data_IF_864744285746
#
_entry.id   IF_864744285746
#
_cell.length_a   1.000
_cell.length_b   1.000
_cell.length_c   1.000
_cell.angle_alpha   90.00
_cell.angle_beta   90.00
_cell.angle_gamma   90.00
#
_symmetry.space_group_name_H-M   'P 1'
#
loop_
_entity.id
_entity.type
_entity.pdbx_description
1 polymer ?
#
# COMPACT_ATOMS: atom_id res chain seq x y z
N UNK A 1 -7.97 -8.88 16.73
CA UNK A 1 -7.25 -9.85 16.19
C UNK A 1 -8.05 -10.57 15.27
N UNK A 2 -9.30 -11.38 15.43
CA UNK A 2 -10.38 -12.08 14.63
C UNK A 2 -10.43 -11.07 13.46
N UNK A 3 -11.00 -9.62 13.64
CA UNK A 3 -11.34 -8.72 12.75
C UNK A 3 -10.55 -8.53 11.89
N UNK A 4 -9.31 -8.17 12.57
CA UNK A 4 -7.68 -7.60 11.67
C UNK A 4 -7.41 -9.06 10.86
N UNK A 5 -7.98 -10.12 11.17
CA UNK A 5 -7.64 -11.46 10.42
C UNK A 5 -9.29 -11.53 9.36
N UNK A 6 -10.23 -11.55 9.90
CA UNK A 6 -10.92 -11.57 8.94
C UNK A 6 -11.05 -10.41 7.64
N UNK A 7 -10.37 -9.18 7.79
CA UNK A 7 -9.84 -8.41 6.68
C UNK A 7 -8.77 -8.83 5.93
N UNK A 8 -8.10 -9.52 6.75
CA UNK A 8 -6.34 -10.30 5.75
C UNK A 8 -7.42 -11.11 4.62
N UNK A 9 -8.41 -11.95 5.16
CA UNK A 9 -9.23 -12.90 4.47
C UNK A 9 -10.18 -12.48 3.39
N UNK A 10 -10.36 -11.18 3.95
CA UNK A 10 -10.56 -10.52 2.86
C UNK A 10 -10.08 -9.87 1.77
N UNK A 11 -8.94 -9.39 1.99
CA UNK A 11 -8.07 -8.75 0.79
C UNK A 11 -7.57 -10.69 0.01
N UNK A 12 -7.29 -11.44 0.98
CA UNK A 12 -6.85 -12.84 0.15
C UNK A 12 -7.55 -13.20 -0.87
N UNK A 13 -8.87 -12.99 -0.90
CA UNK A 13 -9.99 -12.89 -1.90
C UNK A 13 -10.38 -12.23 -3.02
N UNK A 14 -9.79 -11.38 -2.56
CA UNK A 14 -10.00 -9.82 -3.40
C UNK A 14 -8.95 -10.27 -4.63
N UNK A 15 -9.65 -10.55 -6.15
CA UNK A 15 -8.98 -10.10 -7.22
C UNK A 15 -8.41 -9.26 -7.54
N UNK A 16 -9.25 -7.78 -7.33
CA UNK A 16 -8.51 -6.62 -7.85
C UNK A 16 -9.29 -5.58 -6.85
N UNK A 17 -8.52 -4.39 -6.96
CA UNK A 17 -9.05 -3.30 -6.34
C UNK A 17 -8.14 -2.00 -6.85
N UNK A 18 -8.73 -0.70 -6.47
CA UNK A 18 -8.57 0.70 -6.94
C UNK A 18 -8.76 1.48 -6.08
N UNK A 19 -7.80 2.52 -5.93
CA UNK A 19 -8.08 3.88 -5.27
C UNK A 19 -7.16 4.58 -5.15
N UNK A 20 -7.40 6.13 -4.80
CA UNK A 20 -6.38 7.51 -5.16
C UNK A 20 -5.58 7.55 -3.93
N UNK A 21 -4.47 7.75 -3.64
CA UNK A 21 -3.99 7.85 -2.65
C UNK A 21 -2.75 9.22 -2.51
N UNK A 22 -2.83 10.04 -1.51
CA UNK A 22 -1.81 10.93 -1.28
C UNK A 22 -0.70 10.41 -0.47
N UNK A 23 0.25 10.56 -1.03
CA UNK A 23 1.67 9.70 -0.05
C UNK A 23 2.38 10.93 0.26
N UNK A 24 3.19 11.13 1.61
CA UNK A 24 3.25 12.27 2.00
C UNK A 24 4.98 11.22 2.63
N UNK A 25 5.48 11.97 2.12
CA UNK A 25 7.52 11.87 2.02
C UNK A 25 7.79 12.51 2.90
N UNK A 26 8.56 12.86 4.29
CA UNK A 26 9.57 13.37 4.67
C UNK A 26 10.81 13.53 4.21
N UNK A 27 11.34 14.94 3.85
CA UNK A 27 13.17 14.91 3.22
C UNK A 27 13.50 16.24 4.07
N UNK A 28 14.38 15.98 4.87
CA UNK A 28 14.68 17.47 5.43
C UNK A 28 13.75 18.08 5.80
N UNK A 29 13.24 19.29 6.28
CA UNK A 29 12.58 20.07 6.46
C UNK A 29 11.32 20.25 6.22
N UNK A 30 10.96 19.30 4.87
CA UNK A 30 9.90 19.54 3.79
C UNK A 30 9.27 18.32 4.03
N UNK A 31 8.14 18.40 3.64
CA UNK A 31 7.49 17.04 3.08
C UNK A 31 6.94 17.07 1.80
N UNK A 32 7.08 16.13 1.35
CA UNK A 32 6.73 15.88 -0.19
C UNK A 32 5.61 15.12 -0.37
N UNK A 33 4.70 15.58 -1.21
CA UNK A 33 3.87 15.28 -1.85
C UNK A 33 3.31 14.52 -2.45
N UNK A 34 2.82 13.29 -2.96
CA UNK A 34 2.66 12.91 -4.17
C UNK A 34 1.37 12.46 -4.42
N UNK A 35 0.09 12.42 -5.21
CA UNK A 35 -1.09 12.23 -5.71
C UNK A 35 -0.91 10.62 -6.67
N UNK A 36 -1.35 9.33 -6.10
CA UNK A 36 -0.92 8.23 -6.90
C UNK A 36 -2.78 7.69 -7.33
N UNK A 37 -2.52 7.00 -8.10
CA UNK A 37 -3.92 6.22 -8.42
C UNK A 37 -2.96 5.12 -8.44
N UNK A 38 -3.53 4.21 -7.09
CA UNK A 38 -3.09 2.70 -7.42
C UNK A 38 -4.46 1.57 -8.20
N UNK A 39 -3.79 0.51 -8.53
CA UNK A 39 -4.93 -0.28 -9.23
C UNK A 39 -4.29 -1.93 -8.99
N UNK A 40 -4.71 -2.78 -8.91
CA UNK A 40 -4.02 -4.31 -8.37
C UNK A 40 -5.00 -5.22 -9.09
N UNK A 41 -4.57 -6.20 -9.45
CA UNK A 41 -4.78 -7.15 -10.22
C UNK A 41 -3.80 -8.47 -10.12
N UNK A 42 -4.73 -9.48 -9.50
CA UNK A 42 -3.52 -10.53 -9.57
C UNK A 42 -2.42 -10.47 -8.53
N UNK A 43 -1.09 -10.66 -8.78
CA UNK A 43 0.11 -10.38 -7.81
C UNK A 43 0.82 -8.96 -8.38
N UNK A 44 -0.05 -7.81 -8.99
CA UNK A 44 0.54 -7.22 -9.17
C UNK A 44 -0.11 -5.51 -8.66
N UNK A 45 0.59 -4.76 -8.46
CA UNK A 45 0.07 -3.38 -8.03
C UNK A 45 0.85 -2.17 -8.97
N UNK A 46 -0.07 -1.76 -9.28
CA UNK A 46 0.19 -0.57 -10.15
C UNK A 46 0.10 0.82 -9.71
N UNK A 47 0.65 2.04 -9.96
CA UNK A 47 0.39 3.17 -9.37
C UNK A 47 1.19 4.17 -10.12
N UNK A 48 0.33 4.87 -10.24
CA UNK A 48 0.54 6.25 -11.75
C UNK A 48 0.47 7.27 -11.05
N UNK A 49 1.53 8.37 -10.87
CA UNK A 49 1.71 9.46 -10.48
C UNK A 49 0.80 10.46 -11.13
N UNK A 50 -0.23 11.42 -10.83
CA UNK A 50 -1.08 12.37 -11.17
C UNK A 50 -0.52 13.72 -10.57
N UNK A 51 0.34 13.89 -9.47
CA UNK A 51 0.36 14.53 -9.07
C UNK A 51 2.43 14.91 -8.13
N UNK A 52 3.04 15.49 -8.37
CA UNK A 52 3.21 16.76 -9.18
C UNK A 52 2.98 16.94 -10.40
N UNK A 53 2.59 18.04 -11.37
CA UNK A 53 3.14 18.16 -12.47
C UNK A 53 4.15 17.72 -13.43
N UNK A 54 5.27 17.66 -13.10
CA UNK A 54 6.35 17.12 -13.53
C UNK A 54 6.66 15.77 -13.14
N UNK A 55 5.81 15.22 -12.93
CA UNK A 55 5.84 13.60 -12.19
C UNK A 55 5.07 12.87 -12.72
N UNK A 56 3.52 13.68 -13.65
CA UNK A 56 2.87 12.90 -14.15
C UNK A 56 2.99 11.95 -14.95
N UNK A 57 2.51 10.74 -15.25
CA UNK A 57 2.51 9.37 -16.03
C UNK A 57 3.85 8.69 -16.13
N UNK A 58 4.22 9.18 -14.61
CA UNK A 58 5.54 7.80 -13.86
C UNK A 58 4.60 6.89 -13.45
N UNK A 59 5.06 5.93 -13.42
CA UNK A 59 4.19 4.89 -13.13
C UNK A 59 5.35 3.83 -12.41
N UNK A 60 4.72 2.83 -11.76
CA UNK A 60 5.64 1.61 -10.99
C UNK A 60 4.92 0.46 -11.32
N UNK A 61 5.49 -0.57 -11.00
CA UNK A 61 4.37 -1.99 -11.22
C UNK A 61 5.23 -2.52 -10.31
N UNK A 62 4.46 -3.24 -8.98
CA UNK A 62 5.08 -4.26 -7.92
C UNK A 62 4.56 -5.65 -8.31
N UNK A 63 5.59 -6.94 -8.54
CA UNK A 63 4.89 -8.13 -8.80
C UNK A 63 5.75 -8.81 -7.68
N UNK A 64 5.60 -9.16 -6.83
CA UNK A 64 6.26 -9.91 -5.97
C UNK A 64 7.18 -8.68 -5.10
N UNK A 65 8.48 -9.14 -4.83
CA UNK A 65 9.19 -8.31 -4.76
C UNK A 65 10.22 -7.68 -5.93
N UNK A 66 9.39 -7.57 -7.35
CA UNK A 66 9.93 -7.09 -7.95
C UNK A 66 9.54 -5.57 -8.38
N UNK A 67 10.07 -4.46 -8.93
CA UNK A 67 9.59 -3.28 -9.09
C UNK A 67 10.19 -2.88 -10.70
N UNK A 68 9.26 -2.56 -11.62
CA UNK A 68 9.63 -1.75 -12.49
C UNK A 68 8.61 -0.22 -12.84
N UNK A 69 9.90 0.35 -13.26
CA UNK A 69 9.20 1.69 -13.26
C UNK A 69 8.98 2.38 -14.71
N UNK A 70 7.91 2.75 -14.97
CA UNK A 70 7.97 3.13 -16.17
C UNK A 70 7.47 4.34 -16.65
N UNK A 71 8.12 5.33 -17.48
CA UNK A 71 7.92 6.92 -18.00
C UNK A 71 7.56 7.07 -19.29
N UNK A 72 6.74 7.62 -20.13
CA UNK A 72 6.07 7.27 -21.14
C UNK A 72 5.88 5.84 -21.71
N UNK A 73 6.82 5.61 -22.41
CA UNK A 73 7.51 4.65 -23.26
C UNK A 73 8.67 4.14 -22.74
N UNK A 74 8.90 4.74 -21.69
CA UNK A 74 10.44 3.48 -21.79
C UNK A 74 9.93 2.72 -20.25
N UNK A 75 10.78 1.51 -19.77
CA UNK A 75 10.50 0.49 -18.81
C UNK A 75 12.01 0.26 -18.58
N UNK A 76 11.70 0.80 -17.10
CA UNK A 76 13.47 0.11 -16.21
C UNK A 76 12.88 -0.43 -15.58
N UNK A 77 13.34 -2.06 -15.77
CA UNK A 77 13.26 -3.15 -14.67
C UNK A 77 14.79 -2.73 -13.27
N UNK A 78 13.92 -2.42 -12.16
CA UNK A 78 15.19 -1.79 -10.98
C UNK A 78 15.41 -2.99 -10.39
N UNK A 79 14.77 -4.13 -10.82
CA UNK A 79 15.34 -5.36 -9.92
C UNK A 79 14.47 -5.51 -8.76
N UNK A 80 14.87 -6.57 -7.20
CA UNK A 80 14.40 -6.12 -6.23
C UNK A 80 13.64 -4.85 -5.59
N UNK A 81 13.06 -4.92 -4.74
CA UNK A 81 12.84 -3.35 -3.99
C UNK A 81 14.02 -3.52 -2.99
N UNK A 82 14.38 -2.25 -2.99
CA UNK A 82 15.24 -1.50 -2.22
C UNK A 82 14.60 -1.18 -0.43
N UNK A 83 15.21 -1.98 0.33
CA UNK A 83 14.41 -1.05 2.03
C UNK A 83 14.23 0.26 1.89
N UNK A 84 15.04 1.20 1.06
CA UNK A 84 14.28 2.36 0.87
C UNK A 84 13.45 2.27 0.11
N UNK A 85 12.29 2.42 0.74
CA UNK A 85 10.32 2.28 -0.35
C UNK A 85 10.45 3.88 -0.28
N UNK A 86 10.40 3.89 -1.92
CA UNK A 86 9.65 5.38 -2.36
C UNK A 86 8.50 5.21 -2.77
N UNK A 87 7.84 7.13 -2.51
CA UNK A 87 6.57 7.57 -2.72
C UNK A 87 5.76 6.64 -3.83
N UNK A 88 6.27 5.84 -4.85
CA UNK A 88 5.55 4.97 -5.24
C UNK A 88 5.67 3.71 -5.04
N UNK A 89 6.16 3.03 -4.43
CA UNK A 89 6.40 1.60 -3.72
C UNK A 89 5.69 1.59 -2.66
N UNK A 90 5.90 2.68 -1.56
CA UNK A 90 5.44 2.39 -0.12
C UNK A 90 4.14 1.61 0.22
N UNK A 91 2.89 2.11 -0.66
CA UNK A 91 1.73 1.87 -0.72
C UNK A 91 1.82 0.52 -1.39
N UNK A 92 1.78 0.52 -2.37
CA UNK A 92 1.92 -1.01 -2.90
C UNK A 92 2.66 -2.71 -2.27
N UNK A 93 3.50 -2.01 -1.58
CA UNK A 93 4.68 -2.48 -0.67
C UNK A 93 3.66 -3.34 0.73
N UNK A 94 3.09 -2.51 1.53
CA UNK A 94 1.84 -2.51 2.72
C UNK A 94 0.66 -3.14 2.19
N UNK A 95 0.22 -3.01 0.71
CA UNK A 95 -1.06 -3.81 0.28
C UNK A 95 -1.06 -5.12 0.05
N UNK A 96 0.36 -5.19 -0.31
CA UNK A 96 0.43 -6.65 -1.21
C UNK A 96 0.82 -7.36 -0.26
N UNK A 97 1.59 -6.89 0.72
CA UNK A 97 1.59 -7.98 1.76
C UNK A 97 0.88 -7.90 3.27
N UNK A 98 -0.31 -7.02 3.21
CA UNK A 98 -1.29 -7.51 4.43
C UNK A 98 -1.97 -8.55 4.56
N UNK A 99 -2.66 -9.06 3.45
CA UNK A 99 -3.13 -10.44 3.48
C UNK A 99 -2.41 -11.50 3.88
N UNK A 100 -0.98 -11.39 3.88
CA UNK A 100 -0.07 -12.67 4.41
C UNK A 100 0.20 -12.70 5.21
N UNK A 101 0.91 -10.85 5.60
CA UNK A 101 2.01 -10.42 7.12
C UNK A 101 1.24 -11.12 8.51
N UNK A 102 2.11 -11.36 9.38
CA UNK A 102 1.97 -11.52 10.53
C UNK A 102 1.53 -10.25 11.57
N UNK A 103 0.61 -10.31 12.11
CA UNK A 103 -0.10 -8.63 12.48
C UNK A 103 0.82 -9.03 13.77
N UNK A 104 1.20 -7.55 14.31
CA UNK A 104 2.28 -7.46 16.02
C UNK A 104 0.68 -6.89 17.04
N UNK A 105 0.01 -6.01 16.25
CA UNK A 105 -1.05 -5.74 17.30
C UNK A 105 -2.07 -5.58 16.40
N UNK A 106 -3.09 -5.20 16.65
CA UNK A 106 -4.59 -4.55 15.94
C UNK A 106 -5.37 -4.18 17.23
N UNK A 107 -6.35 -3.04 16.78
CA UNK A 107 -7.17 -2.31 17.92
C UNK A 107 -8.24 -1.53 16.92
N UNK A 108 -9.28 -1.23 17.94
CA UNK A 108 -10.42 -0.10 17.44
C UNK A 108 -9.26 1.64 17.80
N UNK A 109 -9.48 2.74 16.33
CA UNK A 109 -8.69 3.58 16.57
C UNK A 109 -9.58 4.38 15.41
N UNK A 110 -9.72 5.96 16.51
CA UNK A 110 -10.60 6.86 15.32
C UNK A 110 -9.20 7.69 14.69
N UNK A 111 -9.72 7.66 13.56
CA UNK A 111 -8.63 8.49 12.46
C UNK A 111 -9.29 9.54 11.91
N UNK A 112 -9.31 10.91 12.17
CA UNK A 112 -10.08 12.09 11.74
C UNK A 112 -11.35 11.61 12.27
N UNK A 113 -12.74 11.79 11.51
CA UNK A 113 -13.70 11.41 11.78
C UNK A 113 -14.07 9.98 11.66
N UNK A 114 -13.34 9.04 10.93
CA UNK A 114 -13.63 7.26 10.88
C UNK A 114 -13.26 6.72 11.48
N UNK A 115 -14.30 5.70 12.14
CA UNK A 115 -13.78 4.57 13.26
C UNK A 115 -13.25 3.53 12.23
N UNK A 116 -12.39 3.14 12.75
CA UNK A 116 -11.52 2.91 11.92
C UNK A 116 -10.73 1.33 13.04
N UNK A 117 -10.28 0.12 12.40
CA UNK A 117 -9.00 -1.01 12.62
C UNK A 117 -7.96 -0.53 12.34
N UNK A 118 -6.91 -0.26 13.40
CA UNK A 118 -5.57 -0.18 13.24
C UNK A 118 -5.13 -1.66 13.36
N UNK A 119 -4.20 -1.97 12.55
CA UNK A 119 -3.44 -3.24 12.10
C UNK A 119 -1.97 -2.96 11.96
N UNK A 120 -0.73 -3.19 13.02
CA UNK A 120 0.52 -3.30 12.77
C UNK A 120 1.08 -3.59 12.33
N UNK A 121 2.00 -4.38 11.78
CA UNK A 121 2.69 -5.40 11.32
C UNK A 121 4.39 -4.94 10.64
N UNK A 122 5.32 -5.78 10.59
CA UNK A 122 6.55 -5.51 10.45
C UNK A 122 6.46 -6.41 8.89
N UNK A 123 7.54 -5.38 8.26
CA UNK A 123 7.87 -6.40 7.06
C UNK A 123 9.61 -5.74 6.91
N UNK A 124 9.99 -7.00 6.41
CA UNK A 124 11.48 -7.39 6.58
C UNK A 124 12.06 -7.26 5.08
N UNK A 125 12.86 -6.71 4.54
CA UNK A 125 13.18 -6.24 3.07
C UNK A 125 14.64 -6.10 3.32
N UNK A 126 15.97 -7.24 2.46
CA UNK A 126 16.81 -7.14 2.49
C UNK A 126 17.62 -7.32 3.63
N UNK A 127 17.00 -7.73 4.78
CA UNK A 127 17.62 -8.20 6.11
C UNK A 127 17.50 -6.37 7.19
N UNK A 128 16.29 -5.72 6.69
CA UNK A 128 15.91 -3.91 7.25
C UNK A 128 14.62 -4.40 7.41
N UNK A 129 14.05 -4.09 8.50
CA UNK A 129 12.83 -4.25 9.23
C UNK A 129 11.48 -2.34 9.35
N UNK A 130 10.71 -2.70 8.50
CA UNK A 130 10.22 -1.82 8.31
C UNK A 130 8.41 -1.87 9.41
N UNK A 131 8.42 -1.18 10.11
CA UNK A 131 7.06 -0.85 11.01
C UNK A 131 6.14 -0.39 9.86
N UNK A 132 4.74 -1.37 10.30
CA UNK A 132 3.96 -0.57 9.09
C UNK A 132 2.71 -0.52 10.19
N UNK A 133 1.75 0.06 9.98
CA UNK A 133 0.66 0.42 10.32
C UNK A 133 -0.68 0.63 9.09
N UNK A 134 -1.84 0.24 9.29
CA UNK A 134 -2.47 0.04 8.31
C UNK A 134 -3.78 0.54 9.01
N UNK A 135 -4.93 1.70 8.64
CA UNK A 135 -6.12 1.80 9.13
C UNK A 135 -7.17 1.34 8.35
N UNK A 136 -8.01 0.64 8.69
CA UNK A 136 -9.61 0.28 7.55
C UNK A 136 -10.85 0.37 8.13
N UNK A 137 -11.58 1.32 7.71
CA UNK A 137 -12.67 1.52 7.95
C UNK A 137 -13.85 -0.23 7.94
N UNK A 138 -15.03 0.03 8.36
CA UNK A 138 -16.06 -1.01 8.71
C UNK A 138 -15.91 -1.60 7.25
N UNK A 139 -15.76 -1.46 5.91
CA UNK A 139 -15.82 -1.80 5.03
C UNK A 139 -14.60 -2.84 4.68
N UNK A 140 -13.28 -2.81 5.58
CA UNK A 140 -11.99 -3.17 5.04
C UNK A 140 -11.59 -2.23 4.72
N UNK A 141 -11.77 -1.17 3.81
CA UNK A 141 -11.05 -0.14 2.67
C UNK A 141 -9.88 0.34 4.10
N UNK A 142 -8.81 0.58 3.18
CA UNK A 142 -7.88 1.28 3.92
C UNK A 142 -8.21 2.63 3.55
N UNK A 143 -7.90 3.33 4.58
CA UNK A 143 -7.94 4.83 5.16
C UNK A 143 -6.67 5.74 5.20
N UNK A 144 -5.89 5.27 6.25
CA UNK A 144 -4.16 5.72 6.65
C UNK A 144 -3.43 4.50 6.55
N UNK A 145 -1.86 5.32 5.92
CA UNK A 145 -0.90 3.64 6.48
C UNK A 145 0.10 4.77 7.12
N UNK A 146 0.80 4.19 7.73
CA UNK A 146 2.29 5.16 8.12
C UNK A 146 3.28 3.97 7.86
N UNK A 147 4.68 4.42 7.34
CA UNK A 147 5.51 3.15 7.46
C UNK A 147 6.99 4.03 8.12
N UNK A 148 7.38 3.05 8.85
CA UNK A 148 8.64 3.92 9.84
C UNK A 148 9.56 3.14 10.04
N UNK A 149 10.71 3.67 9.78
CA UNK A 149 12.19 3.14 10.13
C UNK A 149 13.05 3.16 11.56
N UNK A 150 13.65 2.67 12.19
CA UNK A 150 13.79 2.97 13.40
C UNK A 150 12.85 4.31 14.24
N UNK A 151 11.79 3.69 14.45
CA UNK A 151 10.91 4.81 15.10
C UNK A 151 10.70 6.09 14.21
N UNK A 152 11.06 6.03 13.33
CA UNK A 152 10.68 7.43 12.12
C UNK A 152 10.21 7.21 11.10
N UNK A 153 8.84 7.91 10.87
CA UNK A 153 7.59 7.60 10.10
C UNK A 153 8.76 8.59 8.46
N UNK A 154 8.63 7.38 7.67
CA UNK A 154 9.32 7.64 6.07
C UNK A 154 8.05 7.69 5.47
N UNK A 155 7.13 7.26 5.52
CA UNK A 155 6.09 7.34 4.47
C UNK A 155 5.17 7.57 5.27
N UNK A 156 3.98 8.29 4.99
CA UNK A 156 2.04 7.88 5.61
C UNK A 156 1.28 8.23 3.72
N UNK A 157 0.11 7.86 4.30
CA UNK A 157 -1.10 7.80 3.02
C UNK A 157 -1.79 7.91 3.49
N UNK A 158 -2.41 8.63 2.98
CA UNK A 158 -4.00 9.05 3.26
C UNK A 158 -4.70 8.38 1.96
N UNK A 159 -5.76 7.71 1.56
CA UNK A 159 -6.92 6.79 0.89
C UNK A 159 -7.87 7.26 0.43
N UNK A 160 -8.49 7.28 -0.47
CA UNK A 160 -10.11 8.06 -1.16
C UNK A 160 -10.16 7.23 -1.99
N UNK A 161 -11.21 6.86 -2.37
CA UNK A 161 -12.19 6.43 -3.35
C UNK A 161 -11.73 4.63 -3.72
N UNK A 162 -11.49 3.84 -2.70
CA UNK A 162 -11.42 2.40 -2.43
C UNK A 162 -12.45 1.64 -3.06
N UNK A 163 -12.09 1.03 -4.41
CA UNK A 163 -13.12 0.43 -4.93
C UNK A 163 -12.90 -1.00 -4.93
N UNK A 164 -13.22 -1.63 -3.99
CA UNK A 164 -13.15 -3.34 -4.38
C UNK A 164 -13.65 -3.73 -5.51
N UNK A 165 -12.40 -4.72 -5.94
CA UNK A 165 -13.20 -5.20 -7.95
C UNK A 165 -14.13 -6.80 -7.53
N UNK A 166 -13.43 -7.54 -8.30
CA UNK A 166 -13.84 -8.43 -8.40
C UNK A 166 -13.53 -10.13 -7.00
N UNK A 167 -14.20 -10.67 -6.45
CA UNK A 167 -13.68 -11.92 -5.49
C UNK A 167 -13.46 -12.21 -6.35
N UNK A 168 -12.26 -13.50 -6.02
CA UNK A 168 -11.69 -14.85 -6.07
C UNK A 168 -12.94 -16.04 -5.04
N UNK A 169 -13.37 -16.49 -5.81
CA UNK A 169 -14.06 -17.78 -5.40
C UNK A 169 -13.89 -19.00 -6.12
N UNK A 170 -14.19 -20.16 -5.18
CA UNK A 170 -13.57 -21.10 -5.62
C UNK A 170 -14.74 -21.96 -6.77
N UNK A 171 -16.08 -21.35 -7.11
CA UNK A 171 -16.15 -20.98 -8.74
C UNK A 171 -15.74 -20.70 -9.14
N UNK A 172 -15.67 -19.16 -9.27
CA UNK A 172 -14.72 -18.76 -10.40
C UNK A 172 -13.92 -19.48 -10.89
N UNK A 173 -13.12 -20.16 -10.52
CA UNK A 173 -12.04 -20.27 -10.69
C UNK A 173 -11.78 -22.08 -11.94
N UNK A 174 -13.78 -22.03 -12.44
CA UNK A 174 -13.66 -23.30 -13.05
C UNK A 174 -13.83 -22.89 -14.81
#
# INVERSE_FOLDING_TARGET
IDRAEAMQEQYKNLASYETDVHVSVPRGDETLVYALHLSAQGDAVRATVSEPEELTGVGAVLEGDKLTLTFDDLVLDVGTLSPRVSALSCVPLVLQNFPNVYLDSSGAETIGDVDALRADCSLTLSGETLACSLWLDASGAPVYAEIAENDKIIAAAEFTNFIFGDILSPDAAQ
#
